data_IF_085093224325
#
_entry.id   IF_085093224325
#
_cell.length_a   1.000
_cell.length_b   1.000
_cell.length_c   1.000
_cell.angle_alpha   90.00
_cell.angle_beta   90.00
_cell.angle_gamma   90.00
#
_symmetry.space_group_name_H-M   'P 1'
#
loop_
_entity.id
_entity.type
_entity.pdbx_description
1 polymer ?
#
# COMPACT_ATOMS: atom_id res chain seq x y z
N UNK A 1 -18.94 -5.73 23.69
CA UNK A 1 -17.18 -5.15 24.07
C UNK A 1 -16.49 -6.36 22.88
N UNK A 2 -15.67 -5.66 22.17
CA UNK A 2 -15.16 -6.76 21.28
C UNK A 2 -13.51 -7.02 22.00
N UNK A 3 -13.68 -8.66 21.29
CA UNK A 3 -11.83 -9.08 21.75
C UNK A 3 -11.30 -9.23 21.10
N UNK A 4 -10.06 -8.40 21.41
CA UNK A 4 -8.88 -8.52 20.78
C UNK A 4 -7.25 -8.80 21.26
N UNK A 5 -7.20 -9.37 20.10
CA UNK A 5 -5.53 -10.50 20.57
C UNK A 5 -4.46 -8.90 20.92
N UNK A 6 -4.04 -9.26 22.31
CA UNK A 6 -3.16 -8.05 22.68
C UNK A 6 -1.57 -7.85 21.77
N UNK A 7 -1.24 -9.40 21.96
CA UNK A 7 -0.12 -9.59 20.95
C UNK A 7 -0.02 -8.89 19.30
N UNK A 8 -0.83 -9.57 18.76
CA UNK A 8 -1.13 -8.70 17.43
C UNK A 8 -1.71 -7.09 17.43
N UNK A 9 -2.04 -6.73 18.68
CA UNK A 9 -2.40 -5.53 18.81
C UNK A 9 -0.86 -4.85 19.35
N UNK A 10 -0.03 -5.41 19.94
CA UNK A 10 1.17 -4.80 20.07
C UNK A 10 2.05 -4.75 18.80
N UNK A 11 1.79 -5.79 18.29
CA UNK A 11 3.02 -6.04 16.58
C UNK A 11 2.18 -5.00 15.93
N UNK A 12 1.07 -4.61 15.83
CA UNK A 12 -0.03 -3.44 14.79
C UNK A 12 0.63 -2.01 15.18
N UNK A 13 0.75 -1.58 16.58
CA UNK A 13 1.21 -0.55 17.07
C UNK A 13 3.01 -0.41 16.87
N UNK A 14 3.75 -1.39 17.22
CA UNK A 14 4.92 -1.21 16.58
C UNK A 14 5.22 -0.71 15.02
N UNK A 15 4.34 -1.18 14.26
CA UNK A 15 4.75 -1.18 12.41
C UNK A 15 3.98 -0.14 12.07
N UNK A 16 2.62 0.33 12.63
CA UNK A 16 2.03 1.54 12.74
C UNK A 16 2.76 2.70 13.21
N UNK A 17 3.54 2.87 14.07
CA UNK A 17 4.19 3.65 15.21
C UNK A 17 3.13 4.59 16.09
N UNK A 18 1.88 3.65 16.41
CA UNK A 18 0.92 4.25 17.60
C UNK A 18 1.41 3.62 18.88
N UNK A 19 0.57 5.05 19.72
CA UNK A 19 1.05 4.54 21.09
C UNK A 19 -0.27 4.10 21.58
N UNK A 20 -1.32 4.39 21.31
CA UNK A 20 -2.93 3.92 21.94
C UNK A 20 -3.47 2.59 21.55
N UNK A 21 -4.01 1.95 21.95
CA UNK A 21 -5.32 0.61 21.40
C UNK A 21 -5.78 0.97 20.24
N UNK A 22 -6.15 2.34 20.42
CA UNK A 22 -7.74 2.97 19.97
C UNK A 22 -6.75 3.72 18.86
N UNK A 23 -5.73 4.19 18.70
CA UNK A 23 -5.01 5.15 17.30
C UNK A 23 -4.28 3.88 16.82
N UNK A 24 -4.31 2.49 17.36
CA UNK A 24 -3.15 1.30 15.96
C UNK A 24 -4.46 0.74 15.81
N UNK A 25 -5.90 0.49 16.24
CA UNK A 25 -6.78 -0.03 15.47
C UNK A 25 -7.57 0.87 14.65
N UNK A 26 -7.71 2.12 14.86
CA UNK A 26 -7.81 3.30 13.46
C UNK A 26 -7.13 2.99 12.58
N UNK A 27 -5.41 3.23 12.52
CA UNK A 27 -4.97 2.96 11.72
C UNK A 27 -5.11 1.63 10.99
N UNK A 28 -4.84 0.72 11.45
CA UNK A 28 -4.82 -0.39 10.84
C UNK A 28 -5.95 -0.25 10.00
N UNK A 29 -7.12 0.00 10.41
CA UNK A 29 -8.41 -0.32 9.50
C UNK A 29 -8.15 0.77 8.54
N UNK A 30 -7.41 1.73 8.71
CA UNK A 30 -7.48 2.96 7.46
C UNK A 30 -6.38 2.02 6.39
N UNK A 31 -5.61 1.79 7.15
CA UNK A 31 -4.32 0.61 5.85
C UNK A 31 -4.77 -0.48 5.37
N UNK A 32 -5.74 -1.25 5.93
CA UNK A 32 -6.63 -2.30 5.03
C UNK A 32 -7.40 -1.83 4.11
N UNK A 33 -7.96 -1.22 4.08
CA UNK A 33 -8.86 -0.30 3.04
C UNK A 33 -8.01 0.62 1.94
N UNK A 34 -7.03 0.79 2.50
CA UNK A 34 -6.04 1.89 1.21
C UNK A 34 -5.35 1.05 0.92
N UNK A 35 -5.04 -0.33 1.24
CA UNK A 35 -4.13 -1.71 0.96
C UNK A 35 -5.13 -1.72 -0.41
N UNK A 36 -6.57 -2.07 0.03
CA UNK A 36 -7.19 -2.43 -1.44
C UNK A 36 -7.55 -1.48 -2.51
N UNK A 37 -7.79 -0.22 -2.03
CA UNK A 37 -7.65 0.54 -3.14
C UNK A 37 -6.42 0.83 -4.10
N UNK A 38 -4.95 0.90 -3.57
CA UNK A 38 -3.89 0.55 -3.93
C UNK A 38 -3.69 -0.47 -4.50
N UNK A 39 -3.87 -1.55 -4.83
CA UNK A 39 -4.13 -2.33 -5.73
C UNK A 39 -5.24 -2.88 -6.90
N UNK A 40 -6.22 -2.28 -6.29
CA UNK A 40 -7.41 -2.12 -7.28
C UNK A 40 -7.13 -0.94 -8.56
N UNK A 41 -6.44 -0.03 -8.15
CA UNK A 41 -5.67 0.99 -8.63
C UNK A 41 -4.63 0.76 -9.52
N UNK A 42 -3.83 -0.75 -9.25
CA UNK A 42 -2.76 -0.37 -10.58
C UNK A 42 -3.27 -2.28 -11.25
N UNK A 43 -4.81 -2.99 -10.63
CA UNK A 43 -5.20 -3.41 -11.84
C UNK A 43 -6.15 -2.70 -12.75
N UNK A 44 -7.25 -1.87 -12.31
CA UNK A 44 -7.38 -1.10 -13.59
C UNK A 44 -7.13 0.10 -14.33
N UNK A 45 -5.52 0.13 -13.98
CA UNK A 45 -4.40 1.07 -14.96
C UNK A 45 -4.23 0.00 -15.76
N UNK A 46 -4.35 0.15 -17.15
CA UNK A 46 -3.83 -0.75 -18.41
C UNK A 46 -2.41 -1.08 -18.28
N UNK A 47 -1.56 0.06 -17.58
CA UNK A 47 -0.39 0.09 -17.26
C UNK A 47 0.80 0.14 -15.50
N UNK A 48 -0.30 -0.12 -14.99
CA UNK A 48 0.03 -0.26 -14.03
C UNK A 48 0.82 -1.27 -12.92
N UNK A 49 1.43 -2.09 -14.33
CA UNK A 49 2.38 -2.89 -13.87
C UNK A 49 3.59 -2.86 -14.95
N UNK A 50 3.80 -1.44 -15.18
CA UNK A 50 5.01 -0.95 -15.56
C UNK A 50 5.22 -1.37 -16.79
N UNK A 51 4.61 -2.09 -17.70
CA UNK A 51 4.50 -2.21 -19.10
C UNK A 51 3.85 -0.96 -19.94
N UNK A 52 4.41 0.29 -20.17
CA UNK A 52 3.89 1.34 -20.84
C UNK A 52 3.62 0.72 -22.25
N UNK A 53 2.78 1.45 -22.94
CA UNK A 53 3.05 1.23 -24.18
C UNK A 53 4.16 1.65 -25.84
N UNK A 54 5.16 2.41 -24.41
CA UNK A 54 6.27 3.16 -24.94
C UNK A 54 7.15 2.57 -24.48
N UNK A 55 7.31 1.22 -23.04
CA UNK A 55 8.17 0.57 -22.63
C UNK A 55 9.19 -0.11 -23.51
N UNK A 56 9.32 -0.20 -24.78
CA UNK A 56 10.23 -0.87 -25.66
C UNK A 56 10.56 0.12 -26.93
N UNK A 57 10.24 1.57 -26.63
CA UNK A 57 10.60 2.53 -27.48
C UNK A 57 12.11 3.12 -26.77
N UNK A 58 12.67 2.89 -27.94
CA UNK A 58 14.30 3.09 -28.08
C UNK A 58 14.54 4.34 -27.95
N UNK A 59 13.93 5.49 -28.24
CA UNK A 59 14.15 6.69 -28.26
C UNK A 59 13.74 7.24 -26.55
N UNK A 60 12.40 6.86 -26.22
CA UNK A 60 12.32 6.91 -24.61
C UNK A 60 13.33 6.06 -23.85
N UNK A 61 13.74 4.95 -24.31
CA UNK A 61 14.85 4.77 -23.16
C UNK A 61 16.10 5.13 -23.48
N UNK A 62 16.50 5.72 -24.59
CA UNK A 62 17.64 6.37 -24.74
C UNK A 62 17.34 7.91 -23.54
N UNK A 63 16.73 8.63 -24.12
CA UNK A 63 16.29 9.52 -22.79
C UNK A 63 16.28 9.64 -21.46
N UNK A 64 15.87 7.89 -20.90
CA UNK A 64 15.38 8.23 -19.30
C UNK A 64 16.96 7.77 -18.85
N UNK A 65 18.24 7.74 -19.98
CA UNK A 65 19.29 7.48 -18.92
C UNK A 65 20.45 8.40 -19.11
N UNK A 66 19.85 9.27 -19.43
CA UNK A 66 20.49 10.57 -19.03
C UNK A 66 20.35 11.10 -17.59
#
# INVERSE_FOLDING_TARGET
MIDLDDEALALAAKELGTTTKKDTVNAALKFVAERRRRIEQVLDDPYGFGVGPDIDDPEVMRRARR
#
